data_IF_240752068217
#
_entry.id   IF_240752068217
#
_cell.length_a   1.000
_cell.length_b   1.000
_cell.length_c   1.000
_cell.angle_alpha   90.00
_cell.angle_beta   90.00
_cell.angle_gamma   90.00
#
_symmetry.space_group_name_H-M   'P 1'
#
loop_
_entity.id
_entity.type
_entity.pdbx_description
1 polymer ?
#
# COMPACT_ATOMS: atom_id res chain seq x y z
N UNK A 1 -5.82 8.82 10.67
CA UNK A 1 -4.86 10.27 10.81
C UNK A 1 -3.73 9.68 9.82
N UNK A 2 -3.23 8.51 8.99
CA UNK A 2 -2.69 8.62 8.22
C UNK A 2 -3.53 8.97 6.69
N UNK A 3 -4.74 8.34 6.50
CA UNK A 3 -5.66 9.10 5.25
C UNK A 3 -5.30 10.46 4.94
N UNK A 4 -5.29 11.15 6.15
CA UNK A 4 -5.78 12.41 6.10
C UNK A 4 -4.35 13.21 5.88
N UNK A 5 -3.59 12.65 6.23
CA UNK A 5 -1.93 12.80 6.09
C UNK A 5 -1.71 12.81 4.13
N UNK A 6 -2.17 11.35 3.60
CA UNK A 6 -2.08 11.33 2.40
C UNK A 6 -3.11 12.01 1.87
N UNK A 7 -3.99 13.00 2.38
CA UNK A 7 -4.77 14.12 1.50
C UNK A 7 -3.93 15.29 1.54
N UNK A 8 -3.63 15.78 3.01
CA UNK A 8 -2.69 16.84 2.51
C UNK A 8 -1.72 16.76 1.76
N UNK A 9 -0.77 15.63 1.05
CA UNK A 9 -0.12 15.21 0.64
C UNK A 9 -0.05 15.58 -0.92
N UNK A 10 -1.18 14.98 -1.59
CA UNK A 10 -2.73 14.79 -2.64
C UNK A 10 -2.73 16.40 -2.50
N UNK A 11 -2.81 17.42 -2.06
CA UNK A 11 -3.44 19.12 -2.14
C UNK A 11 -2.05 19.56 -2.18
N UNK A 12 -0.92 19.21 -2.15
CA UNK A 12 0.31 19.65 -2.85
C UNK A 12 1.36 19.98 -1.56
N UNK A 13 1.34 19.62 -0.32
CA UNK A 13 1.34 19.87 1.04
C UNK A 13 2.93 20.22 0.60
N UNK A 14 3.54 19.48 -0.44
CA UNK A 14 4.83 19.64 -0.47
C UNK A 14 5.37 20.70 -0.84
N UNK A 15 4.55 21.67 -2.04
CA UNK A 15 4.71 22.60 -2.52
C UNK A 15 4.74 24.05 -1.51
N UNK A 16 4.22 23.71 -0.60
CA UNK A 16 3.43 24.90 0.22
C UNK A 16 5.19 25.32 1.44
N UNK A 17 6.06 25.77 0.87
CA UNK A 17 7.15 26.05 2.22
C UNK A 17 6.64 26.92 3.32
N UNK A 18 7.16 26.86 4.54
CA UNK A 18 6.63 27.37 5.78
C UNK A 18 7.65 28.16 6.81
N UNK A 19 7.56 29.16 7.25
CA UNK A 19 8.52 29.47 8.62
C UNK A 19 7.11 28.70 9.80
N UNK A 20 8.03 28.69 10.63
CA UNK A 20 7.36 28.06 11.74
C UNK A 20 6.50 28.91 12.34
N UNK A 21 6.07 30.63 12.00
CA UNK A 21 5.71 31.37 12.62
C UNK A 21 4.40 31.06 11.68
N UNK A 22 4.30 30.90 10.62
CA UNK A 22 3.42 30.75 9.45
C UNK A 22 2.60 29.61 9.71
N UNK A 23 3.05 28.51 10.12
CA UNK A 23 2.74 27.47 9.93
C UNK A 23 1.77 27.38 11.24
N UNK A 24 1.77 27.90 12.35
CA UNK A 24 1.70 28.57 13.46
C UNK A 24 -0.16 28.74 12.89
N UNK A 25 0.02 29.99 12.43
CA UNK A 25 -1.24 30.57 11.73
C UNK A 25 -2.59 29.98 10.92
N UNK A 26 -1.74 28.54 10.72
CA UNK A 26 -2.68 27.48 9.90
C UNK A 26 -3.85 27.48 10.51
N UNK A 27 -3.55 27.10 11.76
CA UNK A 27 -4.34 26.78 13.14
C UNK A 27 -4.87 25.13 13.59
N UNK A 28 -5.41 24.85 13.83
CA UNK A 28 -6.01 23.30 13.64
C UNK A 28 -6.34 22.54 12.65
N UNK A 29 -5.39 22.01 12.40
CA UNK A 29 -5.25 21.06 10.84
C UNK A 29 -5.15 19.72 11.42
N UNK A 30 -5.20 19.23 12.53
CA UNK A 30 -5.01 17.60 12.87
C UNK A 30 -6.23 17.79 13.97
N UNK A 31 -6.86 16.63 14.11
CA UNK A 31 -7.82 16.54 15.37
C UNK A 31 -6.93 16.25 16.83
N UNK A 32 -5.77 15.72 16.91
CA UNK A 32 -4.66 15.99 17.19
C UNK A 32 -4.01 16.99 17.99
N UNK A 33 -4.44 17.17 19.19
CA UNK A 33 -3.95 18.92 19.54
C UNK A 33 -2.33 19.02 19.43
N UNK A 34 -1.76 17.60 19.73
CA UNK A 34 -0.14 17.53 19.79
C UNK A 34 0.50 18.04 18.89
N UNK A 35 -0.11 17.15 17.52
CA UNK A 35 0.15 17.16 16.19
C UNK A 35 0.48 18.88 15.81
N UNK A 36 -1.03 19.64 15.91
CA UNK A 36 -0.78 20.94 15.88
C UNK A 36 0.00 21.54 16.09
N UNK A 37 0.50 21.50 17.35
CA UNK A 37 1.66 22.34 18.09
C UNK A 37 2.78 22.27 17.62
N UNK A 38 3.40 20.70 17.32
CA UNK A 38 4.40 20.00 16.68
C UNK A 38 4.67 20.67 15.47
N UNK A 39 3.29 20.99 14.12
CA UNK A 39 3.98 21.57 12.90
C UNK A 39 4.52 23.29 13.19
N UNK A 40 3.50 23.95 14.24
CA UNK A 40 4.51 24.97 14.59
C UNK A 40 5.92 25.19 15.32
N UNK A 41 6.26 23.71 15.60
CA UNK A 41 8.03 23.69 15.74
C UNK A 41 8.71 23.03 14.69
N UNK A 42 10.16 23.51 14.90
CA UNK A 42 11.26 23.42 14.40
C UNK A 42 11.79 24.27 13.08
N UNK A 43 13.10 23.57 12.59
CA UNK A 43 13.60 24.56 12.02
C UNK A 43 12.97 25.13 10.70
N UNK A 44 13.32 26.75 10.20
CA UNK A 44 13.27 27.15 8.98
C UNK A 44 12.92 26.90 7.91
N UNK A 45 12.31 26.66 6.83
CA UNK A 45 12.70 26.60 5.16
C UNK A 45 12.06 25.28 5.00
N UNK A 46 10.84 24.28 6.20
CA UNK A 46 10.45 22.84 5.18
C UNK A 46 9.15 23.15 4.63
N UNK A 47 8.91 22.41 3.77
CA UNK A 47 7.41 22.13 3.10
C UNK A 47 6.53 22.23 4.41
N UNK A 48 5.25 22.41 4.05
CA UNK A 48 4.17 21.60 5.00
C UNK A 48 4.04 20.28 5.53
N UNK A 49 4.31 19.16 4.09
CA UNK A 49 4.68 17.88 4.31
C UNK A 49 5.90 17.66 5.15
N UNK A 50 6.98 18.09 4.96
CA UNK A 50 8.13 17.86 6.15
C UNK A 50 7.66 17.89 7.53
N UNK A 51 6.81 19.00 7.72
CA UNK A 51 6.07 19.49 9.02
C UNK A 51 5.43 18.75 9.47
N UNK A 52 4.71 18.16 8.50
CA UNK A 52 3.85 17.09 8.72
C UNK A 52 3.89 15.67 9.56
N UNK A 53 4.78 15.44 8.44
CA UNK A 53 5.96 14.20 8.77
C UNK A 53 6.56 14.50 10.58
N UNK A 54 7.39 15.12 10.84
CA UNK A 54 7.66 15.33 11.77
C UNK A 54 7.04 15.42 12.91
N UNK A 55 5.39 16.47 12.74
CA UNK A 55 4.70 16.29 13.77
C UNK A 55 4.26 14.89 14.24
N UNK A 56 3.97 14.31 13.04
CA UNK A 56 3.55 12.88 13.24
C UNK A 56 4.39 11.67 13.97
N UNK A 57 5.76 12.34 13.40
CA UNK A 57 6.65 11.02 13.97
C UNK A 57 6.71 11.40 15.61
N UNK A 58 6.33 12.64 15.62
CA UNK A 58 7.03 13.14 17.21
C UNK A 58 6.04 12.54 18.02
N UNK A 59 4.35 12.80 17.37
CA UNK A 59 3.72 12.52 18.08
C UNK A 59 3.40 10.79 18.61
N UNK A 60 4.02 9.91 17.50
CA UNK A 60 3.45 8.93 16.96
C UNK A 60 4.95 8.21 17.02
N UNK A 61 5.97 8.06 17.87
CA UNK A 61 7.62 7.69 18.09
C UNK A 61 7.65 6.33 17.25
N UNK A 62 6.92 5.30 17.71
CA UNK A 62 6.71 3.67 16.77
C UNK A 62 5.54 3.30 15.69
N UNK A 63 6.50 2.98 14.65
CA UNK A 63 5.73 2.61 13.35
C UNK A 63 4.65 2.19 13.60
N UNK A 64 4.54 0.87 14.90
CA UNK A 64 3.01 -0.32 15.11
C UNK A 64 1.88 0.92 15.73
N UNK A 65 2.47 2.14 16.16
CA UNK A 65 1.12 3.16 16.32
C UNK A 65 0.51 3.60 15.64
N UNK A 66 1.00 3.48 14.34
CA UNK A 66 -0.18 4.16 13.34
C UNK A 66 -0.41 3.10 12.67
N UNK A 67 -1.66 2.74 12.94
CA UNK A 67 -2.59 1.74 12.13
C UNK A 67 -2.93 2.46 10.66
N UNK A 68 -2.35 1.60 9.61
CA UNK A 68 -2.99 1.64 8.11
C UNK A 68 -4.54 1.22 8.45
N UNK A 69 -5.92 1.25 8.47
CA UNK A 69 -6.71 0.75 8.08
C UNK A 69 -6.84 0.08 7.17
N UNK A 70 -6.99 -0.62 5.91
CA UNK A 70 -7.60 -1.01 5.31
C UNK A 70 -8.77 -1.20 4.79
N UNK A 71 -9.68 -0.68 5.71
CA UNK A 71 -10.83 -0.30 5.28
C UNK A 71 -11.81 -0.96 4.81
N UNK A 72 -12.17 -2.76 4.72
CA UNK A 72 -12.91 -3.19 3.84
C UNK A 72 -12.89 -2.60 2.04
N UNK A 73 -11.44 -2.69 1.48
CA UNK A 73 -11.72 -1.64 0.13
C UNK A 73 -12.34 -2.95 -0.74
N UNK A 74 -13.00 -2.41 -1.47
CA UNK A 74 -14.34 -3.49 -2.49
C UNK A 74 -13.77 -2.98 -3.76
N UNK A 75 -13.15 -1.96 -3.73
CA UNK A 75 -12.58 -1.34 -5.47
C UNK A 75 -11.01 -1.25 -5.60
N UNK A 76 -10.56 -0.89 -6.64
CA UNK A 76 -9.24 -1.25 -6.90
C UNK A 76 -8.25 -0.09 -6.23
N UNK A 77 -9.25 1.07 -6.96
CA UNK A 77 -9.37 2.55 -6.16
C UNK A 77 -9.08 2.47 -4.61
N UNK A 78 -9.78 2.12 -4.11
CA UNK A 78 -10.00 1.94 -2.54
C UNK A 78 -8.33 1.40 -2.58
N UNK A 79 -8.15 0.36 -2.81
CA UNK A 79 -7.12 -0.59 -2.78
C UNK A 79 -5.64 0.32 -2.74
N UNK A 80 -5.26 0.94 -4.20
CA UNK A 80 -4.76 2.07 -4.21
C UNK A 80 -4.43 2.95 -3.37
N UNK A 81 -5.71 3.71 -2.68
CA UNK A 81 -5.77 4.26 -1.67
C UNK A 81 -4.62 3.64 -0.52
N UNK A 82 -5.38 2.04 0.14
CA UNK A 82 -4.85 1.86 1.45
C UNK A 82 -3.03 1.43 0.65
N UNK A 83 -2.76 0.86 -0.48
CA UNK A 83 -1.42 1.05 -1.26
C UNK A 83 -0.38 2.27 -0.25
N UNK A 84 -1.37 3.93 -1.21
CA UNK A 84 -0.35 4.19 -0.54
C UNK A 84 -0.30 5.37 0.76
N UNK A 85 -1.50 4.42 1.47
CA UNK A 85 -1.53 4.87 2.79
C UNK A 85 0.32 4.34 3.59
N UNK A 86 -0.27 3.05 3.05
CA UNK A 86 1.16 2.21 3.68
C UNK A 86 2.51 2.62 3.58
N UNK A 87 2.27 3.29 2.30
CA UNK A 87 3.85 4.29 1.93
C UNK A 87 4.01 5.66 2.65
N UNK A 88 3.14 6.50 2.75
CA UNK A 88 3.19 7.49 4.33
C UNK A 88 3.52 6.81 5.26
N UNK A 89 2.84 6.21 5.58
CA UNK A 89 3.28 5.22 7.20
C UNK A 89 5.31 5.00 6.95
N UNK A 90 5.20 4.14 5.91
CA UNK A 90 7.15 4.12 5.53
C UNK A 90 7.52 5.50 5.44
N UNK A 91 7.23 6.56 4.68
CA UNK A 91 7.63 7.64 5.09
C UNK A 91 8.09 8.58 6.29
N UNK A 92 7.10 8.45 7.10
CA UNK A 92 7.03 8.73 8.62
C UNK A 92 8.17 8.34 8.83
N UNK A 93 8.45 7.06 9.00
CA UNK A 93 9.55 6.75 9.60
C UNK A 93 10.96 5.97 8.92
N UNK A 94 11.11 6.95 7.92
CA UNK A 94 12.58 7.15 7.17
C UNK A 94 13.40 8.30 8.15
N UNK A 95 14.38 8.31 7.50
CA UNK A 95 15.17 9.58 8.23
C UNK A 95 14.82 10.76 7.19
N UNK A 96 14.35 11.81 8.15
CA UNK A 96 13.79 12.92 7.67
C UNK A 96 14.65 13.91 7.50
N UNK A 97 16.12 13.74 8.61
CA UNK A 97 17.26 14.70 7.94
C UNK A 97 18.01 14.37 7.14
N UNK A 98 17.56 12.96 6.68
CA UNK A 98 18.77 12.68 5.09
C UNK A 98 17.56 13.26 3.77
N UNK A 99 18.18 14.74 3.13
CA UNK A 99 17.64 15.50 2.20
C UNK A 99 17.90 14.83 1.00
N UNK A 100 18.51 13.74 0.88
CA UNK A 100 18.33 12.68 -0.83
C UNK A 100 17.13 11.57 -0.58
N UNK A 101 16.51 11.46 0.69
CA UNK A 101 15.36 10.67 1.18
C UNK A 101 14.35 11.13 0.01
N UNK A 102 13.69 10.55 -0.65
CA UNK A 102 12.67 11.24 -1.26
C UNK A 102 11.38 10.94 -0.14
N UNK A 103 10.89 12.25 0.15
CA UNK A 103 9.39 12.25 0.68
C UNK A 103 8.79 11.75 0.33
N UNK A 104 7.87 11.52 -0.96
CA UNK A 104 7.37 11.44 -1.74
C UNK A 104 6.45 9.89 -1.89
N UNK A 105 5.14 9.70 -1.27
CA UNK A 105 4.50 8.34 -0.85
C UNK A 105 4.80 7.50 -2.21
N UNK A 106 4.72 7.95 -3.15
CA UNK A 106 4.55 6.93 -4.66
C UNK A 106 6.25 6.68 -4.93
N UNK A 107 7.10 7.20 -4.60
CA UNK A 107 8.74 6.54 -4.95
C UNK A 107 8.93 5.93 -4.21
N UNK A 108 8.28 5.66 -2.65
CA UNK A 108 8.32 4.74 -1.60
C UNK A 108 8.59 2.94 -2.77
N UNK A 109 9.80 2.21 -2.29
CA UNK A 109 9.77 1.02 -3.07
C UNK A 109 9.11 -0.20 -1.89
N UNK A 110 8.09 -0.42 -2.11
CA UNK A 110 7.31 -1.47 -1.97
C UNK A 110 8.31 -2.83 -1.54
N UNK A 111 8.74 -2.81 0.05
CA UNK A 111 8.90 -4.18 0.41
C UNK A 111 8.01 -5.22 0.66
N UNK A 112 8.59 -7.03 0.02
CA UNK A 112 7.94 -7.72 0.13
C UNK A 112 7.17 -8.36 1.22
N UNK A 113 7.01 -7.22 2.50
CA UNK A 113 6.78 -7.31 3.78
C UNK A 113 5.58 -6.31 3.27
N UNK A 114 5.54 -5.72 3.12
CA UNK A 114 4.43 -4.50 2.66
C UNK A 114 3.60 -5.36 1.77
N UNK A 115 3.67 -6.05 0.28
CA UNK A 115 2.86 -6.21 -0.33
C UNK A 115 2.18 -7.20 0.40
N UNK A 116 2.76 -8.37 1.14
CA UNK A 116 2.18 -8.76 1.57
C UNK A 116 1.01 -8.63 2.90
N UNK A 117 1.19 -7.48 3.45
CA UNK A 117 0.01 -6.70 3.94
C UNK A 117 -1.03 -6.26 2.76
N UNK A 118 -0.78 -5.89 1.72
CA UNK A 118 -1.62 -5.14 0.81
C UNK A 118 -2.58 -6.52 0.19
N UNK A 119 -1.76 -7.27 0.06
CA UNK A 119 -2.34 -8.54 -0.77
C UNK A 119 -3.32 -9.44 0.20
N UNK A 120 -3.09 -9.63 1.95
CA UNK A 120 -4.05 -9.99 2.75
C UNK A 120 -4.79 -9.30 2.95
N UNK A 121 -5.05 -7.95 2.77
CA UNK A 121 -6.28 -7.61 2.85
C UNK A 121 -6.81 -7.09 1.81
N UNK A 122 -6.57 -7.60 0.73
CA UNK A 122 -7.45 -7.90 -0.49
C UNK A 122 -8.82 -8.48 -0.50
N UNK A 123 -9.87 -8.04 -0.77
CA UNK A 123 -11.34 -8.70 -1.38
C UNK A 123 -11.16 -10.39 -1.69
N UNK A 124 -11.60 -11.50 -1.78
CA UNK A 124 -11.70 -12.45 -2.61
C UNK A 124 -11.73 -12.23 -3.58
N UNK A 125 -12.13 -11.83 -4.62
CA UNK A 125 -12.56 -11.37 -5.98
C UNK A 125 -10.99 -10.63 -6.48
N UNK A 126 -9.95 -10.32 -5.51
CA UNK A 126 -8.91 -9.58 -6.07
C UNK A 126 -7.81 -10.83 -5.43
N UNK A 127 -7.65 -11.40 -4.40
CA UNK A 127 -6.69 -12.02 -3.51
C UNK A 127 -5.99 -12.65 -4.62
N UNK A 128 -6.51 -13.64 -4.99
CA UNK A 128 -5.99 -14.55 -5.71
C UNK A 128 -4.80 -13.88 -7.05
N UNK A 129 -5.27 -13.28 -7.98
CA UNK A 129 -4.84 -12.45 -9.06
C UNK A 129 -3.86 -11.37 -8.22
N UNK A 130 -3.66 -10.80 -6.81
CA UNK A 130 -2.64 -9.79 -6.48
C UNK A 130 -2.08 -10.86 -6.14
N UNK A 131 -1.37 -11.99 -5.33
CA UNK A 131 -0.72 -12.73 -4.90
C UNK A 131 0.01 -13.17 -6.08
N UNK A 132 -0.06 -13.76 -7.39
CA UNK A 132 0.15 -13.93 -8.23
C UNK A 132 0.85 -12.72 -9.55
N UNK A 133 0.19 -11.34 -9.10
CA UNK A 133 0.54 -10.31 -9.51
C UNK A 133 1.96 -10.23 -9.52
N UNK A 134 3.25 -10.34 -10.34
CA UNK A 134 4.22 -11.24 -9.87
C UNK A 134 5.12 -9.78 -9.58
N UNK A 135 5.86 -10.19 -8.41
CA UNK A 135 7.42 -9.38 -8.17
C UNK A 135 7.94 -9.72 -9.32
N UNK A 136 8.35 -8.91 -10.09
CA UNK A 136 9.70 -9.11 -10.84
C UNK A 136 10.78 -9.20 -10.05
N UNK A 137 12.14 -10.34 -10.43
CA UNK A 137 13.09 -10.51 -10.25
C UNK A 137 14.13 -9.01 -9.65
N UNK A 138 14.69 -9.61 -7.98
CA UNK A 138 15.37 -8.67 -7.34
C UNK A 138 15.40 -7.48 -7.46
N UNK A 139 14.11 -6.69 -8.11
CA UNK A 139 14.03 -5.36 -7.90
C UNK A 139 12.59 -4.86 -6.72
N UNK A 140 12.66 -4.30 -5.08
CA UNK A 140 11.66 -3.53 -5.73
C UNK A 140 10.63 -2.53 -6.34
N UNK A 141 9.76 -3.01 -6.34
CA UNK A 141 8.82 -1.57 -7.29
C UNK A 141 8.69 -0.78 -6.63
N UNK A 142 8.07 0.57 -7.07
CA UNK A 142 8.05 1.51 -6.71
C UNK A 142 6.12 1.33 -6.24
N UNK A 143 5.69 2.26 -5.60
CA UNK A 143 4.22 2.44 -5.52
C UNK A 143 3.37 3.04 -6.50
N UNK A 144 4.33 4.03 -7.15
CA UNK A 144 3.87 4.15 -8.65
C UNK A 144 4.06 3.22 -9.88
N UNK A 145 4.94 2.44 -9.64
CA UNK A 145 4.64 1.46 -10.38
C UNK A 145 3.94 0.19 -10.49
N UNK A 146 3.29 0.25 -8.94
CA UNK A 146 2.50 -0.92 -8.22
C UNK A 146 0.87 -0.21 -8.51
N UNK A 147 0.62 1.50 -8.67
CA UNK A 147 -0.53 1.32 -8.75
C UNK A 147 -0.81 1.47 -10.54
N UNK A 148 0.11 1.48 -11.43
CA UNK A 148 -0.03 1.66 -12.56
C UNK A 148 -0.16 0.16 -13.15
N UNK A 149 0.44 -1.12 -12.66
CA UNK A 149 0.11 -2.47 -12.62
C UNK A 149 -1.50 -2.64 -12.16
N UNK A 150 -1.95 -2.42 -11.20
CA UNK A 150 -3.24 -2.46 -10.53
C UNK A 150 -4.12 -1.72 -11.74
N UNK A 151 -4.29 -0.70 -11.76
CA UNK A 151 -4.67 -0.13 -12.79
C UNK A 151 -5.24 -0.83 -14.27
N UNK A 152 -3.68 -1.22 -14.92
CA UNK A 152 -3.84 -1.97 -16.03
C UNK A 152 -5.19 -3.24 -16.02
N UNK A 153 -4.31 -4.40 -14.46
CA UNK A 153 -5.54 -5.52 -14.53
C UNK A 153 -6.83 -4.65 -14.15
N UNK A 154 -7.34 -3.64 -13.64
CA UNK A 154 -8.59 -3.08 -13.12
C UNK A 154 -9.52 -3.38 -14.85
N UNK A 155 -8.66 -2.20 -15.60
CA UNK A 155 -9.25 -2.40 -16.96
C UNK A 155 -9.11 -3.83 -18.28
N UNK A 156 -8.02 -4.40 -17.91
CA UNK A 156 -7.88 -5.60 -18.15
C UNK A 156 -9.29 -6.95 -17.80
N UNK A 157 -9.57 -6.41 -16.44
CA UNK A 157 -10.74 -7.27 -15.84
C UNK A 157 -12.12 -6.65 -16.46
N UNK A 158 -12.24 -5.34 -16.64
CA UNK A 158 -13.15 -4.64 -16.85
C UNK A 158 -13.58 -5.10 -18.81
N UNK A 159 -12.53 -5.31 -19.71
CA UNK A 159 -12.57 -5.00 -20.75
C UNK A 159 -13.55 -6.41 -21.33
N UNK A 160 -14.26 -6.43 -22.18
CA UNK A 160 -15.72 -7.12 -22.87
C UNK A 160 -14.78 -8.73 -23.34
N UNK A 161 -15.09 -9.71 -22.97
CA UNK A 161 -14.38 -11.12 -23.44
C UNK A 161 -14.34 -10.92 -25.62
N UNK A 162 -13.96 -10.22 -26.16
CA UNK A 162 -14.17 -10.49 -27.34
C UNK A 162 -12.61 -9.52 -27.72
N UNK A 163 -11.64 -9.86 -28.14
CA UNK A 163 -11.65 -11.05 -29.17
C UNK A 163 -9.72 -11.36 -29.23
N UNK A 164 -9.57 -12.52 -28.38
CA UNK A 164 -8.10 -12.56 -27.86
C UNK A 164 -7.79 -13.90 -28.71
N UNK A 165 -8.20 -13.77 -30.04
CA UNK A 165 -7.65 -15.07 -31.21
C UNK A 165 -6.60 -14.11 -31.96
N UNK A 166 -6.34 -13.10 -31.98
CA UNK A 166 -5.29 -12.13 -32.44
C UNK A 166 -4.20 -11.23 -31.70
N UNK A 167 -4.32 -11.15 -30.81
CA UNK A 167 -2.82 -10.48 -29.98
C UNK A 167 -2.40 -12.08 -29.19
N UNK A 168 -1.08 -12.55 -29.54
CA UNK A 168 -0.12 -12.85 -28.98
C UNK A 168 -0.11 -12.81 -27.77
N UNK A 169 -0.48 -11.96 -26.86
CA UNK A 169 -0.62 -11.78 -25.46
C UNK A 169 -0.88 -13.08 -24.89
N UNK A 170 -0.44 -14.14 -24.26
CA UNK A 170 -1.23 -15.13 -23.49
C UNK A 170 -1.63 -14.81 -22.43
N UNK A 171 -3.44 -14.92 -21.82
CA UNK A 171 -3.61 -14.70 -21.15
C UNK A 171 -3.32 -15.49 -19.44
N UNK A 172 -2.72 -15.19 -18.33
CA UNK A 172 -2.03 -15.12 -17.54
C UNK A 172 -2.81 -16.46 -17.07
N UNK A 173 -4.13 -16.41 -17.00
CA UNK A 173 -5.00 -17.25 -16.39
C UNK A 173 -4.96 -18.45 -17.58
N UNK A 174 -4.27 -19.03 -18.53
CA UNK A 174 -3.31 -20.10 -18.95
C UNK A 174 -2.14 -20.56 -18.94
N UNK A 175 -1.71 -19.68 -17.72
CA UNK A 175 -0.13 -20.46 -17.13
C UNK A 175 -0.69 -22.04 -16.35
N UNK A 176 -0.14 -22.82 -17.19
CA UNK A 176 -0.22 -24.02 -16.14
C UNK A 176 -0.02 -24.05 -14.83
N UNK A 177 -1.06 -24.18 -14.00
CA UNK A 177 -0.57 -24.43 -12.52
C UNK A 177 1.15 -25.35 -11.99
N UNK A 178 1.41 -26.06 -13.23
CA UNK A 178 2.73 -26.85 -13.17
C UNK A 178 4.08 -26.43 -13.93
N UNK A 179 4.44 -25.09 -13.37
CA UNK A 179 5.94 -24.25 -13.35
C UNK A 179 5.81 -24.00 -11.50
N UNK A 180 5.85 -25.31 -10.77
CA UNK A 180 6.86 -25.48 -9.50
C UNK A 180 7.88 -25.18 -10.07
N UNK A 181 8.85 -24.54 -9.61
CA UNK A 181 10.06 -24.07 -9.25
C UNK A 181 10.79 -25.60 -9.58
N UNK A 182 11.57 -26.14 -10.68
CA UNK A 182 12.33 -26.94 -10.79
C UNK A 182 13.87 -26.35 -11.14
N UNK A 183 14.37 -25.69 -10.41
CA UNK A 183 15.81 -25.21 -9.64
C UNK A 183 16.63 -25.90 -8.63
N UNK A 184 17.30 -26.42 -9.02
CA UNK A 184 18.01 -27.51 -7.73
C UNK A 184 18.69 -27.13 -6.58
N UNK A 185 17.74 -27.19 -5.57
CA UNK A 185 18.05 -26.49 -3.88
C UNK A 185 17.77 -25.17 -3.67
N UNK A 186 16.45 -25.20 -2.87
CA UNK A 186 15.71 -25.06 -1.77
C UNK A 186 14.39 -24.63 -1.54
N UNK A 187 13.34 -25.77 -0.71
CA UNK A 187 12.58 -25.55 -0.07
C UNK A 187 11.15 -24.40 -0.54
N UNK A 188 10.06 -25.31 -0.87
CA UNK A 188 8.21 -25.11 -1.09
C UNK A 188 7.77 -24.26 -0.52
N UNK A 189 7.02 -22.97 -0.72
CA UNK A 189 6.52 -21.93 0.20
C UNK A 189 5.84 -21.53 -0.63
N UNK A 190 4.69 -22.87 -0.95
CA UNK A 190 3.44 -23.17 -1.56
C UNK A 190 2.40 -23.22 -0.56
N UNK A 191 1.81 -22.33 -0.38
CA UNK A 191 -0.04 -22.16 0.70
C UNK A 191 -0.11 -22.66 1.70
N UNK A 192 -0.27 -21.71 2.56
CA UNK A 192 -1.17 -22.14 3.93
C UNK A 192 -1.92 -20.85 3.85
N UNK A 193 -2.74 -20.87 2.83
CA UNK A 193 -4.44 -19.87 4.16
C UNK A 193 -5.29 -20.77 3.18
N UNK A 194 -5.74 -21.73 3.83
CA UNK A 194 -7.01 -23.06 3.57
C UNK A 194 -7.29 -23.52 4.21
N UNK A 195 -7.18 -22.82 5.90
CA UNK A 195 -7.18 -23.57 7.09
C UNK A 195 -7.65 -23.40 8.44
N UNK A 196 -8.73 -21.91 8.32
CA UNK A 196 -9.63 -21.55 9.12
C UNK A 196 -10.78 -21.08 8.82
N UNK A 197 -11.61 -22.00 7.52
CA UNK A 197 -13.03 -22.00 7.61
C UNK A 197 -13.73 -23.09 8.00
N UNK A 198 -13.24 -23.59 8.76
CA UNK A 198 -13.94 -24.93 9.14
C UNK A 198 -14.70 -24.86 10.39
N UNK A 199 -15.32 -24.45 10.95
CA UNK A 199 -16.50 -24.44 12.22
C UNK A 199 -16.76 -25.60 12.25
N UNK A 200 -17.18 -26.20 13.48
CA UNK A 200 -18.08 -27.44 13.49
C UNK A 200 -18.97 -27.97 13.10
N UNK A 201 -19.47 -28.09 12.37
CA UNK A 201 -21.23 -29.24 11.63
C UNK A 201 -20.48 -30.12 11.01
N UNK A 202 -21.33 -31.59 11.64
CA UNK A 202 -20.68 -33.04 11.67
C UNK A 202 -21.29 -33.71 10.09
N UNK A 203 -20.08 -34.65 10.08
CA UNK A 203 -20.92 -35.62 9.02
C UNK A 203 -22.29 -35.83 9.14
N UNK A 204 -23.10 -36.58 8.35
CA UNK A 204 -24.19 -37.17 7.51
C UNK A 204 -24.10 -37.64 6.16
N UNK A 205 -23.84 -39.01 6.23
CA UNK A 205 -23.88 -39.61 4.93
C UNK A 205 -24.78 -40.31 5.29
N UNK A 206 -25.94 -40.39 4.06
CA UNK A 206 -26.87 -41.88 3.62
C UNK A 206 -27.18 -41.82 2.74
N UNK A 207 -27.38 -42.93 1.45
CA UNK A 207 -27.44 -42.99 0.54
C UNK A 207 -28.73 -43.24 -0.14
N UNK A 208 -29.33 -43.00 -1.03
CA UNK A 208 -30.43 -43.64 -1.50
C UNK A 208 -30.57 -43.45 -3.10
#
# INVERSE_FOLDING_TARGET
LVTWLLRCWDTGANSLELEGREAKRLGSLAKDAGIDKAIGNGATGFSLWRRLLSAVKERYPFKEELVCLPGKWTTMEKGIQYLRELAVREVIYRDLDNEQTSTDPDEVKYTRTLWQKFVQSAPSSYAISLAVMAWKDDEEPTVAELTKQLWQYEEMAKAPYCDWLGCSVHPWHRLPQERIFQGPKRVPVVVYFARSLRGPFGCGLAQG
#
